data_IF_625415519596
#
_entry.id   IF_625415519596
#
_cell.length_a   1.000
_cell.length_b   1.000
_cell.length_c   1.000
_cell.angle_alpha   90.00
_cell.angle_beta   90.00
_cell.angle_gamma   90.00
#
_symmetry.space_group_name_H-M   'P 1'
#
loop_
_entity.id
_entity.type
_entity.pdbx_description
1 polymer ?
#
# COMPACT_ATOMS: atom_id res chain seq x y z
N UNK A 1 19.04 -5.25 2.00
CA UNK A 1 18.77 -6.43 2.09
C UNK A 1 17.71 -6.80 1.70
N UNK A 2 17.57 -7.72 0.65
CA UNK A 2 16.58 -8.16 -0.13
C UNK A 2 15.19 -9.03 0.36
N UNK A 3 14.02 -8.66 1.03
CA UNK A 3 13.15 -9.18 1.09
C UNK A 3 12.25 -9.86 -0.16
N UNK A 4 11.51 -11.14 0.03
CA UNK A 4 10.65 -11.11 -1.54
C UNK A 4 9.58 -10.24 -1.37
N UNK A 5 9.30 -9.92 -2.59
CA UNK A 5 7.85 -9.26 -2.75
C UNK A 5 7.10 -10.10 -2.96
N UNK A 6 5.34 -9.74 -3.03
CA UNK A 6 4.21 -10.31 -3.60
C UNK A 6 4.19 -9.99 -5.20
N UNK A 7 3.77 -10.05 -5.98
CA UNK A 7 3.31 -9.47 -7.13
C UNK A 7 2.67 -8.45 -7.08
N UNK A 8 1.42 -8.51 -6.20
CA UNK A 8 0.46 -8.01 -6.04
C UNK A 8 1.45 -5.83 -4.97
N UNK A 9 2.52 -6.23 -4.59
CA UNK A 9 3.29 -5.50 -3.76
C UNK A 9 4.27 -5.06 -5.31
N UNK A 10 4.85 -5.61 -5.99
CA UNK A 10 5.29 -4.75 -7.03
C UNK A 10 4.51 -4.23 -8.08
N UNK A 11 3.61 -4.53 -8.50
CA UNK A 11 2.60 -3.78 -9.27
C UNK A 11 1.99 -2.76 -8.14
N UNK A 12 2.20 -2.49 -7.04
CA UNK A 12 1.63 -1.42 -6.66
C UNK A 12 3.14 -0.41 -6.31
N UNK A 13 4.49 -0.86 -6.60
CA UNK A 13 5.25 -0.58 -6.47
C UNK A 13 5.51 0.46 -7.94
N UNK A 14 5.43 -0.64 -8.75
CA UNK A 14 5.44 0.15 -10.15
C UNK A 14 4.49 1.18 -10.53
N UNK A 15 3.16 1.20 -10.13
CA UNK A 15 2.33 2.05 -10.15
C UNK A 15 2.57 3.26 -9.48
N UNK A 16 2.68 3.41 -8.98
CA UNK A 16 3.42 4.34 -7.90
C UNK A 16 4.54 5.25 -8.35
N UNK A 17 5.35 4.15 -9.13
CA UNK A 17 6.55 4.92 -10.08
C UNK A 17 5.42 5.82 -11.40
N UNK A 18 5.09 4.93 -11.76
CA UNK A 18 4.13 5.51 -13.05
C UNK A 18 3.54 6.56 -12.56
N UNK A 19 2.38 6.72 -11.13
CA UNK A 19 2.14 7.99 -10.81
C UNK A 19 3.07 9.15 -10.73
N UNK A 20 4.16 8.88 -10.20
CA UNK A 20 5.05 10.04 -10.04
C UNK A 20 5.50 10.49 -10.79
N UNK A 21 5.98 9.79 -12.14
CA UNK A 21 6.01 10.60 -13.94
C UNK A 21 5.20 11.23 -14.41
N UNK A 22 3.31 10.65 -14.07
CA UNK A 22 2.99 11.50 -14.45
C UNK A 22 2.21 12.66 -13.26
N UNK A 23 3.02 12.98 -12.50
CA UNK A 23 2.33 14.04 -12.14
C UNK A 23 4.11 15.23 -11.56
N UNK A 24 5.13 14.64 -13.03
CA UNK A 24 6.04 15.35 -12.82
C UNK A 24 6.63 15.44 -11.71
N UNK A 25 6.85 14.41 -10.50
CA UNK A 25 7.68 14.34 -9.46
C UNK A 25 9.06 13.54 -9.77
N UNK A 26 10.00 14.19 -9.25
CA UNK A 26 11.30 13.26 -9.04
C UNK A 26 11.58 12.12 -8.58
N UNK A 27 10.63 11.96 -7.16
CA UNK A 27 10.79 10.70 -6.22
C UNK A 27 9.25 10.35 -6.03
N UNK A 28 9.67 8.77 -5.85
CA UNK A 28 8.41 8.56 -5.66
C UNK A 28 7.75 8.42 -4.03
N UNK A 29 6.94 8.54 -3.62
CA UNK A 29 7.03 8.71 -2.31
C UNK A 29 5.87 8.95 -1.58
N UNK A 30 5.95 8.16 -0.20
CA UNK A 30 4.56 7.99 0.57
C UNK A 30 3.10 8.18 -0.14
N UNK A 31 3.01 9.29 -0.76
CA UNK A 31 1.15 9.55 -1.56
C UNK A 31 1.04 8.73 -2.38
N UNK A 32 2.12 8.50 -3.43
CA UNK A 32 2.57 7.96 -4.37
C UNK A 32 1.99 6.44 -4.37
N UNK A 33 2.77 5.98 -3.43
CA UNK A 33 2.57 3.90 -3.24
C UNK A 33 1.07 4.05 -2.40
N UNK A 34 0.49 4.97 -1.20
CA UNK A 34 -0.90 4.68 -1.25
C UNK A 34 -2.05 4.83 -1.89
N UNK A 35 -1.90 5.79 -2.88
CA UNK A 35 -2.61 5.98 -4.00
C UNK A 35 -2.72 4.63 -4.73
N UNK A 36 -1.27 3.90 -4.99
CA UNK A 36 -1.60 3.00 -5.96
C UNK A 36 -2.14 1.76 -5.14
N UNK A 37 -2.15 1.12 -3.85
CA UNK A 37 -2.50 0.48 -2.80
C UNK A 37 -4.15 0.91 -2.39
N UNK A 38 -4.35 1.95 -2.76
CA UNK A 38 -6.24 2.28 -2.67
C UNK A 38 -6.59 1.63 -3.90
N UNK A 39 -5.89 1.81 -5.25
CA UNK A 39 -6.71 2.02 -6.31
C UNK A 39 -6.35 0.54 -6.92
N UNK A 40 -5.46 -0.18 -6.66
CA UNK A 40 -5.25 -1.62 -7.16
C UNK A 40 -6.42 -2.31 -7.31
N UNK A 41 -6.25 -2.65 -8.47
CA UNK A 41 -7.79 -3.40 -9.09
C UNK A 41 -7.71 -4.78 -8.64
N UNK A 42 -8.65 -5.68 -7.66
CA UNK A 42 -8.75 -6.77 -7.25
C UNK A 42 -8.00 -7.17 -6.04
N UNK A 43 -7.38 -5.62 -5.56
CA UNK A 43 -6.14 -5.39 -4.27
C UNK A 43 -6.97 -5.83 -3.04
N UNK A 44 -5.74 -6.62 -2.19
CA UNK A 44 -6.37 -6.43 -0.70
C UNK A 44 -6.47 -5.27 0.24
N UNK A 45 -6.56 -3.84 -0.10
CA UNK A 45 -6.59 -2.98 0.76
C UNK A 45 -7.64 -2.94 0.54
N UNK A 46 -8.29 -2.60 -1.14
CA UNK A 46 -9.93 -1.67 -1.04
C UNK A 46 -10.42 -2.96 -0.33
N UNK A 47 -10.61 -3.76 -0.61
CA UNK A 47 -11.15 -4.75 0.58
C UNK A 47 -11.55 -4.85 1.86
N UNK A 48 -9.88 -4.26 2.53
CA UNK A 48 -10.06 -4.28 3.82
C UNK A 48 -10.95 -2.58 4.40
N UNK A 49 -10.40 -1.97 3.32
CA UNK A 49 -11.11 -0.74 3.49
C UNK A 49 -12.44 -0.88 3.46
N UNK A 50 -13.24 -1.79 2.18
CA UNK A 50 -14.52 -1.61 2.03
C UNK A 50 -15.09 -2.34 3.47
N UNK A 51 -14.36 -3.52 4.30
CA UNK A 51 -14.67 -4.31 5.52
C UNK A 51 -14.67 -3.16 6.38
N UNK A 52 -14.24 -1.97 6.39
CA UNK A 52 -14.07 -0.91 7.74
C UNK A 52 -15.03 -0.09 7.31
N UNK A 53 -15.71 -0.14 6.59
CA UNK A 53 -16.88 0.71 5.83
C UNK A 53 -16.34 1.88 5.39
N UNK A 54 -14.99 2.20 4.92
CA UNK A 54 -14.25 3.18 4.25
C UNK A 54 -14.79 2.90 2.83
N UNK A 55 -15.02 3.90 2.02
CA UNK A 55 -14.58 4.47 0.15
C UNK A 55 -13.00 4.17 -0.23
N UNK A 56 -12.12 3.39 -0.14
CA UNK A 56 -10.71 3.39 -0.42
C UNK A 56 -10.95 4.28 -1.96
N UNK A 57 -11.99 5.03 -2.83
CA UNK A 57 -12.08 5.51 -3.64
C UNK A 57 -11.71 7.23 -3.42
N UNK A 58 -12.70 7.38 -2.14
CA UNK A 58 -12.63 9.07 -1.82
C UNK A 58 -11.48 9.15 -1.37
N UNK A 59 -10.51 8.14 -0.43
CA UNK A 59 -9.30 8.34 0.23
C UNK A 59 -7.78 8.58 -0.90
N UNK A 60 -8.11 7.47 -2.03
CA UNK A 60 -7.41 8.37 -3.47
C UNK A 60 -7.78 9.57 -3.68
N UNK A 61 -8.78 10.10 -4.01
CA UNK A 61 -9.32 11.40 -3.97
C UNK A 61 -8.42 12.69 -3.25
N UNK A 62 -8.35 12.19 -1.58
CA UNK A 62 -7.65 12.85 -1.04
C UNK A 62 -6.26 12.83 -1.19
N UNK A 63 -5.83 11.64 -1.26
CA UNK A 63 -4.12 11.28 -2.16
C UNK A 63 -3.75 12.32 -3.42
N UNK A 64 -4.61 12.17 -4.18
CA UNK A 64 -4.68 12.59 -5.36
C UNK A 64 -4.16 14.49 -5.16
N UNK A 65 -4.73 15.22 -4.27
CA UNK A 65 -4.89 16.74 -3.85
C UNK A 65 -3.10 16.63 -2.91
N UNK A 66 -3.00 15.44 -2.50
CA UNK A 66 -1.61 15.97 -1.59
C UNK A 66 -0.55 15.77 -2.47
N UNK A 67 -0.95 14.88 -3.72
CA UNK A 67 0.04 14.51 -5.04
C UNK A 67 0.28 15.82 -5.85
N UNK A 68 -0.90 16.52 -6.04
CA UNK A 68 -1.25 17.62 -6.95
C UNK A 68 0.03 18.82 -5.97
N UNK A 69 -0.31 19.35 -4.64
CA UNK A 69 0.64 19.89 -3.69
C UNK A 69 1.77 19.72 -3.88
N UNK A 70 2.68 18.57 -4.55
CA UNK A 70 4.25 18.44 -4.37
C UNK A 70 4.28 19.05 -5.80
N UNK A 71 5.68 19.98 -5.85
CA UNK A 71 6.10 20.85 -6.64
C UNK A 71 6.67 19.88 -7.71
N UNK A 72 6.21 20.33 -9.18
CA UNK A 72 6.42 19.17 -9.95
C UNK A 72 7.69 19.91 -10.69
N UNK A 73 8.72 19.03 -11.09
CA UNK A 73 9.92 19.52 -11.73
C UNK A 73 9.53 19.00 -13.21
N UNK A 74 9.88 20.65 -13.70
CA UNK A 74 10.18 20.49 -15.34
C UNK A 74 11.23 21.25 -15.59
N UNK A 75 11.53 20.94 -17.65
CA UNK A 75 12.71 21.63 -17.70
C UNK A 75 13.80 21.03 -18.84
N UNK A 76 14.59 21.21 -19.69
CA UNK A 76 15.02 20.53 -19.97
C UNK A 76 16.54 19.65 -19.26
N UNK A 77 16.64 18.80 -19.65
CA UNK A 77 17.47 17.98 -18.48
C UNK A 77 17.09 17.09 -17.70
N UNK A 78 15.73 17.18 -17.61
CA UNK A 78 15.21 16.16 -16.82
C UNK A 78 14.53 15.26 -17.35
N UNK A 79 15.20 13.75 -17.17
CA UNK A 79 14.71 12.50 -17.35
C UNK A 79 13.23 12.09 -16.72
N UNK A 80 12.56 12.13 -17.74
CA UNK A 80 10.76 12.16 -17.58
C UNK A 80 10.65 10.62 -17.16
N UNK A 81 11.40 9.58 -17.41
CA UNK A 81 11.13 8.04 -17.19
C UNK A 81 11.82 7.60 -15.61
N UNK A 82 12.93 8.65 -15.47
CA UNK A 82 13.80 8.59 -14.18
C UNK A 82 13.03 8.77 -13.09
N UNK A 83 12.61 8.01 -12.09
CA UNK A 83 12.12 8.57 -10.61
C UNK A 83 13.07 8.15 -9.37
N UNK A 84 13.26 8.18 -8.05
CA UNK A 84 14.21 7.92 -7.58
C UNK A 84 12.87 7.69 -5.92
N UNK A 85 13.23 6.39 -5.54
CA UNK A 85 12.46 6.19 -4.27
C UNK A 85 12.91 7.49 -3.28
N UNK A 86 12.08 7.97 -2.23
CA UNK A 86 12.64 9.20 -1.42
C UNK A 86 13.29 8.42 -0.11
N UNK A 87 13.52 9.21 0.46
CA UNK A 87 14.19 8.23 1.77
C UNK A 87 12.99 8.22 2.79
N UNK A 88 11.89 8.65 2.74
CA UNK A 88 11.18 8.58 3.42
C UNK A 88 10.06 7.28 3.00
N UNK A 89 10.02 7.20 1.81
CA UNK A 89 9.81 5.75 1.37
C UNK A 89 10.62 4.45 1.81
N UNK A 90 11.40 4.62 1.30
CA UNK A 90 12.38 3.82 1.60
C UNK A 90 12.19 3.23 3.59
N UNK A 91 12.58 4.32 4.13
CA UNK A 91 12.38 3.57 5.60
C UNK A 91 11.18 3.02 5.73
N UNK A 92 9.92 3.42 4.96
CA UNK A 92 8.89 3.00 5.22
C UNK A 92 8.37 1.34 4.99
N UNK A 93 9.27 1.17 3.62
CA UNK A 93 9.44 -0.27 2.65
C UNK A 93 10.15 -1.26 3.73
N UNK A 94 11.53 -0.50 4.11
CA UNK A 94 12.03 -1.75 4.91
C UNK A 94 11.37 -1.44 6.39
N UNK A 95 10.51 -0.65 6.82
CA UNK A 95 9.59 -1.56 8.00
C UNK A 95 8.66 -2.29 8.00
N UNK A 96 8.43 -2.22 6.27
CA UNK A 96 7.78 -3.48 6.20
C UNK A 96 8.19 -4.88 5.99
N UNK A 97 9.14 -4.62 5.38
CA UNK A 97 10.28 -6.07 5.82
C UNK A 97 10.55 -6.30 6.89
N UNK A 98 10.48 -5.34 7.95
CA UNK A 98 10.53 -6.01 9.76
C UNK A 98 9.26 -6.64 10.03
N UNK A 99 8.50 -6.38 9.59
CA UNK A 99 6.51 -6.32 10.16
C UNK A 99 6.38 -7.53 9.21
N UNK A 100 6.68 -7.60 8.33
CA UNK A 100 6.51 -9.21 7.57
C UNK A 100 7.50 -10.27 8.42
N UNK A 101 8.84 -10.23 8.73
CA UNK A 101 9.20 -11.15 9.41
C UNK A 101 8.51 -11.12 10.41
N UNK A 102 8.34 -10.43 11.00
CA UNK A 102 8.07 -10.57 12.49
C UNK A 102 6.27 -11.50 12.51
N UNK A 103 5.76 -11.42 11.76
CA UNK A 103 4.84 -11.66 11.20
C UNK A 103 4.91 -13.49 11.05
N UNK A 104 6.19 -13.94 10.89
CA UNK A 104 6.63 -15.05 10.58
C UNK A 104 6.31 -15.44 8.73
N UNK A 105 6.18 -14.49 8.31
CA UNK A 105 5.79 -14.50 6.72
C UNK A 105 7.40 -14.53 5.97
N UNK A 106 7.32 -14.97 4.69
CA UNK A 106 8.63 -14.87 3.54
C UNK A 106 8.53 -14.05 3.04
N UNK A 107 7.48 -13.41 2.09
CA UNK A 107 7.09 -12.15 1.29
C UNK A 107 6.80 -10.86 1.70
N UNK A 108 7.21 -9.92 1.40
CA UNK A 108 6.38 -8.49 1.67
C UNK A 108 5.23 -8.47 1.09
N UNK A 109 3.57 -8.47 1.55
CA UNK A 109 2.69 -8.17 0.47
C UNK A 109 2.05 -7.39 1.20
N UNK A 110 1.02 -6.58 0.70
CA UNK A 110 0.35 -5.28 0.70
C UNK A 110 0.27 -5.26 1.62
N UNK A 111 -0.18 -5.47 2.91
CA UNK A 111 -0.79 -5.37 4.05
C UNK A 111 0.42 -5.25 5.22
N UNK A 112 1.75 -5.58 4.93
CA UNK A 112 3.10 -5.55 5.72
C UNK A 112 3.26 -3.93 5.31
N UNK A 113 3.15 -3.44 3.84
CA UNK A 113 3.58 -1.96 3.52
C UNK A 113 2.31 -1.36 4.07
N UNK A 114 0.85 -1.76 4.50
CA UNK A 114 -0.23 -0.76 5.06
C UNK A 114 -0.03 -1.01 6.24
N UNK A 115 0.31 -1.58 6.99
CA UNK A 115 0.93 -1.88 8.57
C UNK A 115 1.88 -0.52 8.41
N UNK A 116 3.20 -0.53 7.54
CA UNK A 116 4.04 -0.11 8.12
C UNK A 116 3.77 1.69 7.64
N UNK A 117 2.85 1.43 7.38
CA UNK A 117 1.99 3.23 7.02
C UNK A 117 1.43 3.84 8.73
N UNK A 118 0.70 2.57 9.45
CA UNK A 118 0.46 3.69 10.29
C UNK A 118 1.39 3.67 11.63
N UNK A 119 2.88 3.22 11.83
CA UNK A 119 3.79 3.84 12.29
C UNK A 119 4.84 4.63 11.46
N UNK A 120 5.07 4.62 10.58
CA UNK A 120 5.91 5.42 9.55
C UNK A 120 5.38 6.52 8.41
N UNK A 121 4.09 7.22 8.51
CA UNK A 121 3.24 7.82 7.82
C UNK A 121 4.40 9.35 7.87
N UNK A 122 4.51 9.87 6.74
CA UNK A 122 4.57 11.16 6.87
C UNK A 122 3.02 11.90 7.60
N UNK A 123 3.73 12.96 7.31
CA UNK A 123 2.18 14.41 8.08
C UNK A 123 1.33 14.34 7.31
N UNK A 124 1.12 14.20 5.84
CA UNK A 124 -0.26 14.38 4.89
C UNK A 124 -0.46 12.73 4.89
N UNK A 125 0.07 11.69 5.40
CA UNK A 125 -0.87 10.74 5.34
C UNK A 125 -1.28 10.15 6.82
N UNK A 126 -0.61 10.68 7.66
CA UNK A 126 -1.15 10.91 9.01
C UNK A 126 -2.61 11.61 8.99
N UNK A 127 -2.57 12.72 8.30
CA UNK A 127 -3.94 13.85 8.06
C UNK A 127 -4.86 12.76 7.58
N UNK A 128 -4.82 11.85 6.84
CA UNK A 128 -5.71 11.14 5.96
C UNK A 128 -6.35 10.14 6.83
N UNK A 129 -5.08 9.32 7.18
CA UNK A 129 -5.25 8.61 8.43
C UNK A 129 -6.56 8.98 9.25
N UNK A 130 -6.07 10.33 10.20
CA UNK A 130 -7.17 10.61 11.20
C UNK A 130 -8.25 11.24 10.70
N UNK A 131 -8.64 12.07 9.10
CA UNK A 131 -9.95 12.59 8.63
C UNK A 131 -10.79 11.31 8.25
N UNK A 132 -10.47 9.94 8.09
CA UNK A 132 -10.80 9.10 7.47
C UNK A 132 -11.42 7.85 8.96
N UNK A 133 -11.14 8.39 9.73
CA UNK A 133 -10.78 7.62 11.07
C UNK A 133 -10.37 6.02 10.73
N UNK A 134 -9.04 6.12 10.18
CA UNK A 134 -8.49 4.70 9.57
C UNK A 134 -7.48 4.06 10.99
N UNK A 135 -7.56 3.53 11.87
CA UNK A 135 -6.58 3.06 12.42
C UNK A 135 -5.96 1.89 12.41
N UNK A 136 -4.74 1.71 13.02
CA UNK A 136 -4.07 0.06 12.87
C UNK A 136 -4.62 -1.11 13.68
N UNK A 137 -5.12 -0.71 14.73
CA UNK A 137 -5.89 -1.94 15.65
C UNK A 137 -7.02 -2.33 15.05
N UNK A 138 -8.25 -1.38 14.45
CA UNK A 138 -9.13 -1.91 13.43
C UNK A 138 -8.80 -2.47 12.43
N UNK A 139 -7.84 -2.13 11.47
CA UNK A 139 -7.12 -2.68 10.11
C UNK A 139 -6.43 -4.52 10.45
N UNK A 140 -5.91 -4.27 11.82
CA UNK A 140 -5.23 -5.67 11.63
C UNK A 140 -6.79 -6.33 12.34
N UNK A 141 -7.63 -6.38 13.09
CA UNK A 141 -8.95 -7.07 12.84
C UNK A 141 -9.23 -7.45 11.96
N UNK A 142 -9.25 -6.46 10.79
CA UNK A 142 -9.89 -6.84 9.29
C UNK A 142 -9.47 -7.72 8.74
N UNK A 143 -8.20 -7.41 8.96
CA UNK A 143 -6.82 -8.29 7.99
C UNK A 143 -6.90 -9.71 8.87
N UNK A 144 -7.03 -10.05 9.96
CA UNK A 144 -7.26 -11.09 10.98
C UNK A 144 -8.42 -11.96 10.62
N UNK A 145 -9.50 -11.64 10.04
CA UNK A 145 -10.57 -11.91 9.62
C UNK A 145 -10.91 -12.37 8.02
N UNK A 146 -9.48 -11.90 7.43
CA UNK A 146 -9.48 -12.20 6.06
C UNK A 146 -8.48 -13.24 5.94
N UNK A 147 -7.68 -12.60 6.75
CA UNK A 147 -6.00 -13.72 6.59
C UNK A 147 -6.12 -14.97 7.19
N UNK A 148 -6.72 -15.15 8.66
CA UNK A 148 -6.72 -16.06 9.52
C UNK A 148 -5.08 -16.49 9.87
N UNK A 149 -4.69 -17.74 9.82
CA UNK A 149 -3.86 -18.45 10.41
C UNK A 149 -2.75 -18.23 9.36
N UNK A 150 -3.18 -18.03 8.13
CA UNK A 150 -2.06 -18.00 7.27
C UNK A 150 -0.94 -16.94 6.94
N UNK A 151 0.15 -17.92 6.50
CA UNK A 151 1.19 -17.27 6.28
C UNK A 151 1.89 -16.59 4.49
N UNK A 152 2.36 -15.70 4.63
CA UNK A 152 2.78 -15.32 3.29
C UNK A 152 4.23 -16.49 2.68
N UNK A 153 3.75 -17.65 1.89
CA UNK A 153 4.91 -18.12 1.81
C UNK A 153 5.02 -18.26 0.26
N UNK A 154 4.49 -17.40 -0.45
CA UNK A 154 3.98 -17.37 -2.59
C UNK A 154 4.18 -16.33 -2.39
N UNK A 155 4.11 -15.94 -3.47
CA UNK A 155 4.15 -14.31 -4.73
C UNK A 155 2.96 -14.01 -4.68
N UNK A 156 2.02 -14.91 -4.31
CA UNK A 156 0.32 -14.88 -4.33
C UNK A 156 -0.77 -14.77 -3.26
N UNK A 157 -0.19 -14.29 -2.22
CA UNK A 157 -1.07 -14.81 -1.17
C UNK A 157 -2.37 -13.94 -0.90
N UNK A 158 -2.45 -12.96 -1.55
CA UNK A 158 -3.57 -11.88 -1.75
C UNK A 158 -4.81 -12.35 -2.91
N UNK A 159 -4.23 -13.10 -3.65
CA UNK A 159 -5.10 -14.08 -4.45
C UNK A 159 -6.04 -15.21 -3.45
N UNK A 160 -5.10 -15.73 -2.58
CA UNK A 160 -5.47 -17.13 -1.73
C UNK A 160 -6.35 -16.19 -0.76
N UNK A 161 -6.36 -15.47 -0.13
CA UNK A 161 -7.42 -14.82 0.81
C UNK A 161 -8.70 -14.86 -0.02
N UNK A 162 -8.65 -13.94 -1.07
CA UNK A 162 -9.64 -13.91 -1.92
C UNK A 162 -10.55 -15.10 -2.09
N UNK A 163 -10.00 -16.13 -2.46
CA UNK A 163 -10.31 -17.60 -2.84
C UNK A 163 -11.01 -17.99 -1.81
N UNK A 164 -10.35 -18.04 -0.34
CA UNK A 164 -10.34 -18.87 0.94
C UNK A 164 -11.31 -17.89 1.72
N UNK A 165 -12.18 -16.94 1.46
CA UNK A 165 -13.17 -15.64 1.55
C UNK A 165 -14.64 -16.31 0.68
N UNK A 166 -14.39 -16.71 -0.23
CA UNK A 166 -15.31 -16.69 -1.22
C UNK A 166 -15.75 -18.51 -1.14
N UNK A 167 -14.71 -19.17 -0.90
CA UNK A 167 -15.64 -20.93 -0.59
C UNK A 167 -15.92 -20.48 0.79
N UNK A 168 -15.43 -19.81 1.91
CA UNK A 168 -16.07 -19.50 3.37
C UNK A 168 -17.29 -19.57 3.24
N UNK A 169 -17.84 -18.35 2.43
CA UNK A 169 -19.02 -17.94 2.48
C UNK A 169 -20.05 -19.18 1.65
N UNK A 170 -19.67 -19.96 0.73
CA UNK A 170 -20.16 -20.43 0.22
C UNK A 170 -20.54 -22.24 0.85
N UNK A 171 -19.67 -22.14 1.65
CA UNK A 171 -19.63 -23.79 2.63
C UNK A 171 -20.73 -23.27 3.64
N UNK A 172 -21.27 -22.29 3.92
CA UNK A 172 -22.42 -21.64 4.80
C UNK A 172 -24.23 -21.82 4.10
#
# INVERSE_FOLDING_TARGET
>A
NMQKLTKKTIEAIQAAQDTAIEYQNTNVDQPHLLYALMTQENGLIPQLMKKLGKDATVIAGSLERVMANIPKVTGSGRDMNTVYISQSLDRLLNASEAIAKNMGDEFVSVEHVMLSYFDNADKDIKQIFKDFAIDKDSFLKALQEVRGNQRVTTDTPEDTYDVLKKYGQDLV
#
